data_IF_485825814830
#
_entry.id   IF_485825814830
#
_cell.length_a   1.000
_cell.length_b   1.000
_cell.length_c   1.000
_cell.angle_alpha   90.00
_cell.angle_beta   90.00
_cell.angle_gamma   90.00
#
_symmetry.space_group_name_H-M   'P 1'
#
loop_
_entity.id
_entity.type
_entity.pdbx_description
1 polymer ?
#
# COMPACT_ATOMS: atom_id res chain seq x y z
N UNK A 1 -15.74 -86.67 6.75
CA UNK A 1 -15.35 -85.65 6.05
C UNK A 1 -15.21 -84.55 6.13
N UNK A 2 -14.11 -83.82 7.42
CA UNK A 2 -14.09 -82.61 8.19
C UNK A 2 -14.63 -81.80 6.83
N UNK A 3 -15.33 -80.34 7.13
CA UNK A 3 -14.89 -79.46 6.75
C UNK A 3 -14.65 -78.23 7.81
N UNK A 4 -13.70 -77.33 7.21
CA UNK A 4 -12.99 -76.78 7.54
C UNK A 4 -14.38 -75.15 8.31
N UNK A 5 -14.39 -74.74 8.82
CA UNK A 5 -14.97 -73.60 9.44
C UNK A 5 -13.83 -72.60 9.39
N UNK A 6 -13.66 -71.75 8.20
CA UNK A 6 -13.02 -70.54 8.47
C UNK A 6 -13.54 -68.88 8.91
N UNK A 7 -12.56 -68.95 10.22
CA UNK A 7 -13.02 -67.55 11.03
C UNK A 7 -12.39 -66.38 10.11
N UNK A 8 -12.94 -65.63 9.42
CA UNK A 8 -12.50 -65.00 9.27
C UNK A 8 -12.79 -62.96 9.78
N UNK A 9 -11.78 -63.18 10.50
CA UNK A 9 -12.02 -61.90 11.55
C UNK A 9 -11.79 -60.70 10.51
N UNK A 10 -13.14 -60.43 11.03
CA UNK A 10 -13.20 -58.48 10.10
C UNK A 10 -12.85 -57.89 11.40
N UNK A 11 -11.41 -57.45 10.59
CA UNK A 11 -10.87 -56.75 11.42
C UNK A 11 -11.75 -55.22 10.66
N UNK A 12 -12.46 -54.58 11.69
CA UNK A 12 -13.05 -53.58 11.28
C UNK A 12 -12.04 -52.36 11.50
N UNK A 13 -11.25 -51.85 10.66
CA UNK A 13 -10.46 -50.65 11.00
C UNK A 13 -11.61 -49.79 11.13
N UNK A 14 -12.07 -48.76 12.48
CA UNK A 14 -12.21 -47.47 12.40
C UNK A 14 -11.60 -46.53 12.09
N UNK A 15 -11.09 -46.37 11.01
CA UNK A 15 -10.92 -45.20 10.18
C UNK A 15 -11.32 -44.20 11.13
N UNK A 16 -11.04 -43.39 12.64
CA UNK A 16 -11.21 -42.14 12.71
C UNK A 16 -10.70 -41.13 11.61
N UNK A 17 -11.99 -41.01 10.98
CA UNK A 17 -12.12 -39.72 9.81
C UNK A 17 -11.94 -38.36 11.11
N UNK A 18 -10.36 -38.52 11.48
CA UNK A 18 -9.92 -37.07 11.92
C UNK A 18 -10.87 -35.95 11.75
N UNK A 19 -12.34 -35.38 11.80
CA UNK A 19 -13.13 -34.43 11.76
C UNK A 19 -11.88 -32.99 12.31
N UNK A 20 -11.39 -32.49 11.22
CA UNK A 20 -10.55 -31.21 11.66
C UNK A 20 -11.55 -29.88 12.17
N UNK A 21 -11.44 -30.13 13.64
CA UNK A 21 -12.63 -29.02 14.57
C UNK A 21 -12.24 -28.09 13.86
N UNK A 22 -12.99 -26.78 13.76
CA UNK A 22 -12.75 -25.51 14.33
C UNK A 22 -11.66 -25.04 14.82
N UNK A 23 -10.46 -24.51 14.46
CA UNK A 23 -9.64 -24.02 15.21
C UNK A 23 -9.73 -22.70 15.89
N UNK A 24 -9.42 -22.51 16.62
CA UNK A 24 -9.16 -20.79 17.15
C UNK A 24 -6.98 -20.74 17.02
N UNK A 25 -6.62 -19.57 16.20
CA UNK A 25 -5.81 -19.43 15.82
C UNK A 25 -4.84 -18.36 16.81
N UNK A 26 -6.28 -17.26 17.30
CA UNK A 26 -6.07 -16.16 18.06
C UNK A 26 -6.95 -15.59 18.60
N UNK A 27 -6.61 -14.66 19.47
CA UNK A 27 -7.69 -13.69 20.13
C UNK A 27 -7.05 -12.04 19.33
N UNK A 28 -7.99 -11.40 19.23
CA UNK A 28 -7.71 -10.17 18.00
C UNK A 28 -8.74 -9.23 19.05
N UNK A 29 -7.35 -8.09 19.98
CA UNK A 29 -8.45 -6.86 20.74
C UNK A 29 -8.66 -5.92 19.70
N UNK A 30 -9.61 -4.98 19.28
CA UNK A 30 -9.68 -3.91 18.22
C UNK A 30 -9.69 -2.75 19.17
N UNK A 31 -8.97 -1.21 19.11
CA UNK A 31 -9.75 -0.42 20.45
C UNK A 31 -9.49 1.10 18.97
N UNK A 32 -10.64 1.56 19.06
CA UNK A 32 -10.80 2.76 17.91
C UNK A 32 -10.14 3.90 18.97
N UNK A 33 -9.28 4.50 18.66
CA UNK A 33 -7.85 5.42 19.59
C UNK A 33 -8.26 7.02 19.67
N UNK A 34 -9.20 7.49 18.65
CA UNK A 34 -8.97 9.12 18.68
C UNK A 34 -10.76 9.33 18.62
N UNK A 35 -11.56 8.59 19.06
CA UNK A 35 -13.04 9.23 19.22
C UNK A 35 -13.44 9.07 17.61
N UNK A 36 -13.19 8.43 17.12
CA UNK A 36 -14.10 8.57 15.51
C UNK A 36 -14.40 7.12 15.21
N UNK A 37 -15.43 7.47 14.75
CA UNK A 37 -16.23 6.13 14.10
C UNK A 37 -15.86 5.73 12.94
N UNK A 38 -15.48 4.30 12.97
CA UNK A 38 -15.22 3.44 12.05
C UNK A 38 -15.60 3.06 11.05
N UNK A 39 -16.53 2.99 9.87
CA UNK A 39 -16.89 2.45 9.09
C UNK A 39 -16.27 1.77 7.99
N UNK A 40 -16.68 0.23 8.15
CA UNK A 40 -15.96 -0.43 6.88
C UNK A 40 -13.79 -0.63 7.10
N UNK A 41 -13.88 0.30 8.12
CA UNK A 41 -11.65 -0.16 8.17
C UNK A 41 -10.90 -1.25 7.57
N UNK A 42 -10.27 -1.35 7.35
CA UNK A 42 -9.02 -2.37 7.47
C UNK A 42 -8.69 -3.02 7.91
N UNK A 43 -8.46 -4.00 9.17
CA UNK A 43 -7.56 -4.42 9.91
C UNK A 43 -6.87 -5.38 9.54
N UNK A 44 -5.30 -4.80 9.49
CA UNK A 44 -4.33 -5.97 8.88
C UNK A 44 -3.34 -6.40 10.41
N UNK A 45 -3.37 -8.08 9.77
CA UNK A 45 -2.23 -8.30 11.33
C UNK A 45 -1.45 -9.72 10.57
N UNK A 46 -0.38 -9.64 11.32
CA UNK A 46 0.32 -11.23 10.73
C UNK A 46 0.55 -11.42 12.22
N UNK A 47 0.47 -13.26 11.74
CA UNK A 47 0.73 -14.36 12.50
C UNK A 47 1.84 -15.63 12.43
N UNK A 48 2.25 -16.24 12.84
CA UNK A 48 2.55 -17.40 12.33
C UNK A 48 1.81 -18.48 13.29
N UNK A 49 1.74 -19.50 12.81
CA UNK A 49 1.34 -20.63 12.87
C UNK A 49 1.46 -22.02 12.78
N UNK A 50 1.41 -23.53 13.05
CA UNK A 50 2.18 -24.09 12.52
C UNK A 50 1.16 -24.81 10.93
N UNK A 51 2.18 -25.32 10.37
CA UNK A 51 1.49 -25.66 8.79
C UNK A 51 0.50 -26.25 8.95
N UNK A 52 0.45 -27.09 9.13
CA UNK A 52 -0.98 -28.18 9.85
C UNK A 52 -2.18 -27.43 9.83
N UNK A 53 -2.04 -25.99 10.86
CA UNK A 53 -3.34 -25.43 10.78
C UNK A 53 -3.90 -24.94 10.12
N UNK A 54 -3.11 -24.53 8.63
CA UNK A 54 -3.74 -23.57 7.67
C UNK A 54 -3.20 -24.93 6.19
N UNK A 55 -3.33 -26.33 6.32
CA UNK A 55 -3.19 -27.12 5.29
C UNK A 55 -4.48 -27.47 5.08
N UNK A 56 -5.25 -27.54 5.35
CA UNK A 56 -7.14 -27.68 4.69
C UNK A 56 -7.15 -26.65 3.84
N UNK A 57 -7.28 -26.45 2.13
CA UNK A 57 -6.95 -25.94 1.22
C UNK A 57 -8.36 -25.53 1.46
N UNK A 58 -9.49 -25.99 2.17
CA UNK A 58 -11.00 -25.55 2.21
C UNK A 58 -11.72 -24.70 3.13
N UNK A 59 -10.49 -24.47 4.12
CA UNK A 59 -10.77 -24.30 5.41
C UNK A 59 -10.81 -22.70 5.08
N UNK A 60 -11.81 -22.13 5.52
CA UNK A 60 -12.33 -20.53 5.45
C UNK A 60 -11.32 -19.97 6.94
N UNK A 61 -10.59 -18.73 6.42
CA UNK A 61 -10.49 -17.83 7.68
C UNK A 61 -11.06 -16.82 7.88
N UNK A 62 -12.24 -16.75 9.19
CA UNK A 62 -12.94 -16.06 10.26
C UNK A 62 -12.73 -15.73 11.18
N UNK A 63 -12.66 -13.76 11.29
CA UNK A 63 -12.64 -13.43 12.70
C UNK A 63 -14.69 -13.01 12.96
N UNK A 64 -14.34 -13.66 13.93
CA UNK A 64 -15.66 -13.93 14.92
C UNK A 64 -15.69 -12.80 16.31
N UNK A 65 -16.93 -12.38 16.19
CA UNK A 65 -17.02 -11.50 17.34
C UNK A 65 -17.63 -11.78 18.34
N UNK A 66 -17.00 -11.69 19.77
CA UNK A 66 -17.40 -12.16 20.76
C UNK A 66 -18.73 -11.86 21.26
N UNK A 67 -19.09 -10.68 21.36
CA UNK A 67 -20.52 -10.38 21.73
C UNK A 67 -21.08 -10.86 21.25
N UNK A 68 -21.61 -10.84 19.35
CA UNK A 68 -22.41 -10.79 18.39
C UNK A 68 -22.44 -12.20 17.68
N UNK A 69 -21.43 -13.17 17.95
CA UNK A 69 -21.03 -13.92 17.22
C UNK A 69 -20.96 -13.85 15.80
N UNK A 70 -20.76 -12.28 15.09
CA UNK A 70 -20.68 -12.45 13.83
C UNK A 70 -19.16 -12.58 13.41
N UNK A 71 -19.54 -13.71 12.29
CA UNK A 71 -18.37 -13.50 11.32
C UNK A 71 -17.93 -13.01 10.37
N UNK A 72 -16.71 -12.32 10.13
CA UNK A 72 -16.56 -11.82 9.43
C UNK A 72 -15.21 -12.45 8.70
N UNK A 73 -15.36 -13.13 7.43
CA UNK A 73 -14.60 -13.53 6.27
C UNK A 73 -13.03 -12.76 6.38
N UNK A 74 -12.18 -13.56 6.28
CA UNK A 74 -11.22 -12.80 6.26
C UNK A 74 -10.35 -13.35 4.93
N UNK A 75 -9.22 -12.47 4.57
CA UNK A 75 -8.33 -12.72 3.27
C UNK A 75 -7.10 -12.86 4.09
N UNK A 76 -6.37 -14.34 3.69
CA UNK A 76 -5.33 -14.20 3.89
C UNK A 76 -3.90 -13.50 2.71
N UNK A 77 -2.94 -12.75 2.67
CA UNK A 77 -1.90 -12.57 2.29
C UNK A 77 -0.57 -12.70 2.48
N UNK A 78 0.59 -12.44 1.92
CA UNK A 78 1.89 -12.56 2.16
C UNK A 78 2.53 -13.66 3.14
N UNK A 79 2.02 -14.78 2.53
CA UNK A 79 1.95 -16.45 3.21
C UNK A 79 3.75 -16.69 2.84
N UNK A 80 3.90 -17.24 3.59
CA UNK A 80 5.39 -17.57 3.63
C UNK A 80 5.89 -18.35 5.15
N UNK A 81 5.93 -19.77 4.02
CA UNK A 81 6.44 -21.00 5.37
C UNK A 81 8.02 -20.44 5.75
N UNK A 82 8.09 -21.25 7.06
CA UNK A 82 9.29 -21.08 7.77
C UNK A 82 10.39 -22.21 7.17
N UNK A 83 11.88 -22.00 7.50
CA UNK A 83 12.99 -22.37 6.81
C UNK A 83 12.85 -24.00 6.76
N UNK A 84 12.38 -24.23 8.15
CA UNK A 84 12.15 -26.03 8.66
C UNK A 84 10.97 -26.20 7.89
N UNK A 85 10.30 -25.44 7.26
CA UNK A 85 8.32 -26.24 6.65
C UNK A 85 7.58 -25.93 7.88
N UNK A 86 7.48 -26.10 9.46
CA UNK A 86 7.00 -26.52 9.80
C UNK A 86 5.90 -24.99 10.64
N UNK A 87 6.60 -23.64 10.32
CA UNK A 87 5.35 -22.47 10.85
C UNK A 87 5.39 -22.04 9.37
N UNK A 88 3.96 -21.29 9.47
CA UNK A 88 3.50 -20.44 8.54
C UNK A 88 3.23 -19.24 8.52
N UNK A 89 3.93 -18.27 8.46
CA UNK A 89 3.77 -16.69 8.51
C UNK A 89 2.78 -16.12 7.74
N UNK A 90 1.52 -15.75 7.90
CA UNK A 90 0.68 -15.25 6.81
C UNK A 90 0.26 -13.34 7.47
N UNK A 91 -0.16 -13.38 6.41
CA UNK A 91 -0.74 -11.73 7.02
C UNK A 91 -2.09 -11.89 7.01
N UNK A 92 -3.40 -11.09 7.05
CA UNK A 92 -4.47 -11.41 7.43
C UNK A 92 -4.98 -9.70 7.00
N UNK A 93 -6.26 -9.71 6.53
CA UNK A 93 -6.67 -8.84 6.04
C UNK A 93 -8.73 -8.85 5.96
N UNK A 94 -9.18 -8.23 7.18
CA UNK A 94 -10.80 -7.85 6.93
C UNK A 94 -10.84 -6.61 7.53
N UNK A 95 -12.60 -6.48 6.89
CA UNK A 95 -13.22 -5.19 7.41
C UNK A 95 -13.72 -5.14 8.73
N UNK A 96 -13.66 -4.08 9.33
CA UNK A 96 -14.71 -3.96 10.48
C UNK A 96 -15.03 -2.64 10.96
N UNK A 97 -16.27 -2.70 11.72
CA UNK A 97 -17.00 -1.29 12.01
C UNK A 97 -17.01 -0.98 13.17
N UNK A 98 -16.58 0.21 13.96
CA UNK A 98 -16.26 0.52 15.66
C UNK A 98 -16.86 1.88 15.69
N UNK A 99 -17.58 1.91 16.53
CA UNK A 99 -18.24 3.31 17.27
C UNK A 99 -17.15 4.19 17.75
N UNK A 100 -17.36 5.14 18.11
CA UNK A 100 -15.83 6.48 18.42
C UNK A 100 -15.79 5.59 20.19
N UNK A 101 -14.26 5.58 20.04
CA UNK A 101 -13.80 4.71 21.35
C UNK A 101 -14.29 3.39 21.67
N UNK A 102 -14.88 2.56 21.02
CA UNK A 102 -15.01 1.50 20.94
C UNK A 102 -14.10 0.49 21.32
N UNK A 103 -14.10 -0.46 22.23
CA UNK A 103 -13.07 -1.95 21.77
C UNK A 103 -13.91 -3.29 21.52
N UNK A 104 -13.39 -4.10 20.84
CA UNK A 104 -14.01 -4.95 19.78
C UNK A 104 -13.28 -6.01 20.31
N UNK A 105 -13.37 -7.19 20.79
CA UNK A 105 -12.64 -8.68 20.92
C UNK A 105 -13.18 -9.45 19.71
N UNK A 106 -12.55 -10.30 18.92
CA UNK A 106 -12.76 -11.15 17.74
C UNK A 106 -11.91 -12.24 18.02
N UNK A 107 -12.58 -13.46 17.99
CA UNK A 107 -11.61 -14.48 17.77
C UNK A 107 -11.47 -15.05 16.72
N UNK A 108 -10.01 -15.59 16.00
CA UNK A 108 -9.50 -15.51 14.56
C UNK A 108 -9.42 -17.25 14.65
N UNK A 109 -10.50 -17.64 13.72
CA UNK A 109 -10.92 -19.28 13.29
C UNK A 109 -10.56 -19.80 12.14
N UNK A 110 -9.99 -21.09 11.90
CA UNK A 110 -10.44 -21.77 10.92
C UNK A 110 -12.02 -22.52 10.70
N UNK A 111 -12.67 -22.80 9.72
CA UNK A 111 -13.69 -23.20 9.43
C UNK A 111 -14.24 -23.60 8.02
N UNK A 112 -14.28 -24.73 8.20
CA UNK A 112 -15.11 -25.99 7.12
C UNK A 112 -16.59 -25.56 6.59
N UNK A 113 -17.24 -25.31 7.54
CA UNK A 113 -18.64 -24.54 7.07
C UNK A 113 -18.80 -23.38 6.62
N UNK A 114 -17.76 -22.80 5.86
CA UNK A 114 -17.52 -21.74 4.87
C UNK A 114 -17.65 -22.08 3.46
N UNK A 115 -17.50 -23.60 3.58
CA UNK A 115 -17.96 -23.75 1.65
C UNK A 115 -19.01 -23.83 1.11
N UNK A 116 -20.00 -23.67 2.09
CA UNK A 116 -21.19 -22.64 1.72
C UNK A 116 -21.81 -21.75 1.78
N UNK A 117 -20.79 -20.54 2.38
CA UNK A 117 -21.33 -19.48 2.51
C UNK A 117 -20.79 -18.04 1.41
N UNK A 118 -21.78 -17.93 0.63
CA UNK A 118 -21.19 -16.94 -0.67
C UNK A 118 -20.75 -16.07 -0.01
N UNK A 119 -19.37 -15.81 -0.36
CA UNK A 119 -18.27 -15.06 0.27
C UNK A 119 -18.87 -13.38 -0.29
N UNK A 120 -19.09 -12.41 0.54
CA UNK A 120 -18.96 -10.95 -0.24
C UNK A 120 -18.37 -10.82 -1.33
N UNK A 121 -19.36 -10.15 -2.31
CA UNK A 121 -18.87 -9.68 -3.33
C UNK A 121 -17.91 -8.51 -2.90
N UNK A 122 -17.51 -7.78 -3.54
CA UNK A 122 -16.36 -6.75 -3.52
C UNK A 122 -16.14 -6.16 -4.80
N UNK A 123 -15.84 -4.61 -5.02
CA UNK A 123 -16.06 -3.47 -6.22
C UNK A 123 -14.33 -3.79 -6.63
N UNK A 124 -13.93 -4.32 -6.36
CA UNK A 124 -12.36 -4.62 -5.92
C UNK A 124 -11.50 -5.90 -7.30
N UNK A 125 -11.14 -5.26 -8.68
CA UNK A 125 -10.79 -6.48 -9.49
C UNK A 125 -9.45 -6.13 -10.11
N UNK A 126 -8.63 -7.45 -10.13
CA UNK A 126 -7.42 -7.57 -11.43
C UNK A 126 -7.82 -8.09 -12.26
N UNK A 127 -7.22 -7.01 -13.37
CA UNK A 127 -6.53 -7.83 -14.89
C UNK A 127 -5.20 -7.61 -15.20
N UNK A 128 -4.78 -8.80 -16.19
CA UNK A 128 -3.07 -8.42 -16.62
C UNK A 128 -2.88 -9.21 -15.72
N UNK A 129 -1.32 -9.73 -16.01
CA UNK A 129 -0.45 -10.43 -15.26
C UNK A 129 0.77 -9.85 -14.70
N UNK A 130 1.68 -10.33 -13.66
CA UNK A 130 2.99 -9.68 -13.74
C UNK A 130 3.05 -8.70 -13.32
N UNK A 131 3.64 -7.54 -13.58
CA UNK A 131 3.84 -6.20 -13.61
C UNK A 131 3.17 -5.31 -14.50
N UNK A 132 2.58 -6.12 -15.43
CA UNK A 132 1.36 -5.71 -16.74
C UNK A 132 -0.16 -5.50 -16.00
N UNK A 133 -0.23 -5.15 -14.74
CA UNK A 133 -1.52 -4.90 -14.50
C UNK A 133 -2.60 -3.75 -14.53
N UNK A 134 -3.55 -3.59 -14.65
CA UNK A 134 -5.13 -2.53 -14.16
C UNK A 134 -6.20 -3.48 -12.59
N UNK A 135 -5.54 -2.18 -12.04
CA UNK A 135 -6.39 -2.86 -10.79
C UNK A 135 -7.52 -1.56 -10.43
N UNK A 136 -8.98 -1.89 -10.37
CA UNK A 136 -10.13 -0.97 -10.52
C UNK A 136 -10.99 -1.57 -9.19
N UNK A 137 -11.23 -0.21 -8.35
CA UNK A 137 -12.19 -0.59 -7.39
C UNK A 137 -13.82 0.38 -8.21
N UNK A 138 -14.45 1.03 -7.27
CA UNK A 138 -15.58 2.17 -7.66
C UNK A 138 -14.88 3.00 -7.56
N UNK A 139 -13.46 3.63 -7.75
CA UNK A 139 -13.30 5.01 -7.53
C UNK A 139 -12.66 5.49 -8.35
N UNK A 140 -11.63 4.65 -8.56
CA UNK A 140 -10.73 4.34 -9.82
C UNK A 140 -9.81 3.32 -10.68
N UNK A 141 -9.57 3.30 -11.77
CA UNK A 141 -8.46 2.18 -12.52
C UNK A 141 -7.30 2.70 -12.53
N UNK A 142 -6.67 1.97 -11.76
CA UNK A 142 -4.98 1.81 -11.77
C UNK A 142 -4.47 1.10 -12.90
N UNK A 143 -3.73 1.87 -13.84
CA UNK A 143 -3.06 0.97 -15.19
C UNK A 143 -1.43 1.76 -14.43
N UNK A 144 -0.84 -0.32 -14.07
CA UNK A 144 0.08 -0.10 -14.15
C UNK A 144 1.19 -1.01 -15.06
N UNK A 145 0.28 -1.04 -16.76
CA UNK A 145 1.06 -1.15 -18.12
C UNK A 145 1.92 -0.49 -18.62
N UNK A 146 3.08 -1.29 -19.27
CA UNK A 146 3.79 -0.28 -20.08
C UNK A 146 2.79 0.81 -20.86
N UNK A 147 4.11 1.54 -21.66
CA UNK A 147 3.02 2.57 -22.73
C UNK A 147 3.19 2.38 -23.98
N UNK A 148 2.58 1.67 -24.57
CA UNK A 148 2.46 1.42 -26.26
C UNK A 148 3.21 3.14 -27.45
N UNK A 149 2.93 4.33 -26.24
CA UNK A 149 2.89 5.28 -27.03
C UNK A 149 4.43 6.57 -27.12
N UNK A 150 4.42 6.09 -25.55
CA UNK A 150 5.56 7.13 -24.51
C UNK A 150 7.30 7.07 -24.62
N UNK A 151 7.80 5.71 -24.98
CA UNK A 151 9.13 5.89 -24.86
C UNK A 151 9.59 4.36 -25.80
N UNK A 152 10.55 4.30 -26.21
CA UNK A 152 11.82 3.51 -27.05
C UNK A 152 12.28 1.83 -25.87
N UNK A 153 11.89 2.58 -24.59
CA UNK A 153 11.94 2.20 -22.94
C UNK A 153 10.81 1.78 -22.36
N UNK A 154 9.95 1.27 -22.91
CA UNK A 154 8.74 1.02 -22.04
C UNK A 154 8.91 -0.13 -20.98
N UNK A 155 8.96 0.54 -20.01
CA UNK A 155 9.55 -0.97 -18.67
C UNK A 155 8.76 -1.39 -17.81
N UNK A 156 8.88 -2.87 -17.88
CA UNK A 156 8.05 -3.47 -16.96
C UNK A 156 7.85 -3.56 -15.66
N UNK A 157 8.03 -1.81 -15.05
CA UNK A 157 8.24 -1.97 -13.61
C UNK A 157 7.40 -1.97 -12.41
N UNK A 158 5.98 -2.14 -13.00
CA UNK A 158 4.30 -2.14 -12.18
C UNK A 158 4.78 -0.80 -11.43
N UNK A 159 5.13 0.16 -11.71
CA UNK A 159 4.21 1.82 -11.49
C UNK A 159 3.35 2.26 -12.13
N UNK A 160 2.52 3.09 -11.68
CA UNK A 160 1.32 3.55 -11.98
C UNK A 160 1.86 4.48 -13.29
N UNK A 161 0.98 4.22 -14.32
CA UNK A 161 1.25 4.70 -15.42
C UNK A 161 -0.36 5.80 -15.51
N UNK A 162 -1.01 5.54 -15.47
CA UNK A 162 -2.20 6.22 -15.67
C UNK A 162 -3.27 5.82 -14.30
N UNK A 163 -4.31 6.83 -13.86
CA UNK A 163 -5.36 6.63 -13.20
C UNK A 163 -6.37 7.43 -13.63
N UNK A 164 -7.58 6.38 -13.59
CA UNK A 164 -8.90 6.96 -14.32
C UNK A 164 -9.53 7.16 -13.13
N UNK A 165 -9.69 8.67 -12.77
CA UNK A 165 -11.23 8.87 -11.54
C UNK A 165 -12.52 8.11 -12.14
N UNK A 166 -13.48 7.70 -11.70
CA UNK A 166 -13.88 7.01 -12.39
C UNK A 166 -15.55 7.88 -12.02
N UNK A 167 -15.61 8.55 -10.93
CA UNK A 167 -16.54 9.30 -11.21
C UNK A 167 -16.80 10.49 -11.24
N UNK A 168 -15.43 11.17 -11.86
CA UNK A 168 -15.22 12.31 -13.07
C UNK A 168 -15.09 11.82 -14.29
N UNK A 169 -15.33 10.24 -14.46
CA UNK A 169 -14.66 10.34 -15.87
C UNK A 169 -12.99 10.81 -16.49
N UNK A 170 -12.32 10.93 -15.31
CA UNK A 170 -10.85 11.94 -15.45
C UNK A 170 -9.57 10.96 -15.65
N UNK A 171 -9.00 10.80 -16.24
CA UNK A 171 -8.16 9.80 -16.64
C UNK A 171 -6.89 11.02 -16.22
N UNK A 172 -6.02 10.49 -15.19
CA UNK A 172 -4.72 10.94 -14.97
C UNK A 172 -3.56 10.46 -15.32
N UNK A 173 -2.45 11.52 -16.08
CA UNK A 173 -1.66 10.88 -17.04
C UNK A 173 -0.38 11.45 -17.49
N UNK A 174 0.58 11.21 -17.26
CA UNK A 174 1.68 11.96 -18.07
C UNK A 174 2.14 11.80 -19.32
N UNK A 175 1.96 12.44 -20.44
CA UNK A 175 1.51 12.36 -21.76
C UNK A 175 3.13 11.68 -22.20
N UNK A 176 4.19 11.90 -21.45
CA UNK A 176 5.67 11.84 -22.20
C UNK A 176 5.90 10.41 -21.38
N UNK A 177 5.35 10.02 -19.92
CA UNK A 177 5.75 8.68 -18.90
C UNK A 177 4.76 8.62 -17.97
N UNK A 178 5.31 7.52 -17.49
CA UNK A 178 4.78 7.38 -15.92
C UNK A 178 3.79 8.50 -14.97
N UNK A 179 2.58 8.20 -14.32
CA UNK A 179 2.66 9.36 -13.18
C UNK A 179 3.17 9.05 -12.37
N UNK A 180 3.84 7.88 -11.54
CA UNK A 180 4.57 7.62 -10.39
C UNK A 180 5.75 7.33 -11.03
N UNK A 181 6.89 7.92 -10.15
CA UNK A 181 8.07 8.29 -10.53
C UNK A 181 9.15 7.90 -9.11
N UNK A 182 8.47 8.21 -7.92
CA UNK A 182 9.79 7.58 -6.72
C UNK A 182 9.33 5.91 -6.58
N UNK A 183 10.30 6.00 -5.78
CA UNK A 183 11.33 6.56 -5.39
C UNK A 183 13.00 6.80 -6.67
N UNK A 184 13.84 8.08 -6.79
CA UNK A 184 14.59 8.42 -7.37
C UNK A 184 15.56 8.99 -7.08
N UNK A 185 17.31 8.87 -7.53
CA UNK A 185 18.29 9.21 -7.46
C UNK A 185 19.18 9.96 -8.37
N UNK A 186 20.29 10.67 -8.33
CA UNK A 186 21.09 11.19 -8.97
C UNK A 186 22.47 11.20 -8.62
N UNK A 187 23.61 10.60 -9.19
CA UNK A 187 24.93 10.53 -9.16
C UNK A 187 25.47 12.06 -9.61
N UNK A 188 26.55 12.27 -8.84
CA UNK A 188 27.29 13.40 -9.59
C UNK A 188 27.88 13.31 -11.01
N UNK A 189 27.27 14.19 -11.66
CA UNK A 189 28.07 14.08 -13.12
C UNK A 189 27.28 13.42 -14.27
N UNK A 190 26.07 12.74 -13.70
CA UNK A 190 25.02 12.03 -14.61
C UNK A 190 24.36 13.42 -14.88
N UNK A 191 23.57 13.19 -16.13
CA UNK A 191 23.06 14.18 -17.29
C UNK A 191 21.44 13.98 -16.61
N UNK A 192 20.74 12.81 -16.37
CA UNK A 192 19.76 12.45 -15.78
C UNK A 192 19.49 11.68 -14.70
N UNK A 193 18.61 11.67 -13.49
CA UNK A 193 18.54 10.56 -12.54
C UNK A 193 17.78 9.51 -13.26
N UNK A 194 17.74 8.18 -11.93
CA UNK A 194 17.61 7.49 -12.29
C UNK A 194 16.20 7.18 -11.67
N UNK A 195 15.30 6.00 -11.72
CA UNK A 195 14.22 5.85 -10.97
C UNK A 195 13.77 4.43 -11.14
N UNK A 196 13.14 3.95 -9.75
CA UNK A 196 12.08 2.38 -9.88
C UNK A 196 11.40 2.40 -11.10
N UNK A 197 10.99 3.47 -11.98
CA UNK A 197 10.28 3.51 -12.96
C UNK A 197 11.05 2.57 -14.37
N UNK A 198 11.87 2.97 -14.12
CA UNK A 198 13.21 2.31 -15.46
C UNK A 198 13.72 0.67 -14.92
N UNK A 199 13.27 0.08 -13.94
CA UNK A 199 13.14 -1.35 -13.55
C UNK A 199 12.19 -2.12 -14.93
N UNK A 200 13.35 -2.91 -15.75
CA UNK A 200 12.77 -4.01 -16.77
C UNK A 200 12.74 -5.09 -16.11
N UNK A 201 11.27 -5.45 -15.19
CA UNK A 201 11.72 -7.11 -14.38
C UNK A 201 12.09 -6.82 -13.41
N UNK A 202 11.62 -6.48 -12.11
CA UNK A 202 12.33 -6.59 -10.84
C UNK A 202 12.47 -7.91 -10.67
N UNK A 203 13.75 -8.41 -9.86
CA UNK A 203 13.94 -10.14 -9.67
C UNK A 203 13.03 -10.41 -8.33
N UNK A 204 12.63 -10.24 -7.52
CA UNK A 204 11.13 -10.42 -6.70
C UNK A 204 10.23 -9.46 -7.13
N UNK A 205 9.25 -10.22 -7.67
CA UNK A 205 8.26 -9.81 -7.78
C UNK A 205 6.72 -10.83 -6.88
N UNK A 206 5.56 -10.18 -6.68
CA UNK A 206 4.49 -10.79 -5.62
C UNK A 206 3.40 -10.09 -5.80
N UNK A 207 2.38 -10.55 -6.16
CA UNK A 207 0.77 -10.72 -6.69
C UNK A 207 0.39 -11.33 -5.36
N UNK A 208 -0.69 -10.50 -4.24
CA UNK A 208 -1.76 -11.34 -3.42
C UNK A 208 -2.64 -10.41 -4.01
N UNK A 209 -3.30 -11.20 -4.98
CA UNK A 209 -5.30 -11.27 -4.99
C UNK A 209 -5.79 -11.52 -4.34
N UNK A 210 -6.49 -11.06 -3.95
CA UNK A 210 -8.29 -11.20 -3.11
C UNK A 210 -8.92 -10.02 -3.32
N UNK A 211 -10.08 -10.56 -2.08
CA UNK A 211 -11.19 -9.22 -2.46
C UNK A 211 -11.31 -8.22 -1.46
N UNK A 212 -10.75 -8.22 -0.78
CA UNK A 212 -10.42 -6.61 0.07
C UNK A 212 -9.12 -5.82 -0.32
N UNK A 213 -8.06 -6.91 -0.67
CA UNK A 213 -6.54 -6.21 -1.02
C UNK A 213 -6.06 -7.02 -1.97
N UNK A 214 -5.90 -5.80 -2.93
CA UNK A 214 -4.82 -6.68 -4.05
C UNK A 214 -3.46 -5.87 -3.20
N UNK A 215 -2.69 -6.90 -3.40
CA UNK A 215 -1.23 -6.00 -3.15
C UNK A 215 0.22 -6.72 -4.00
N UNK A 216 0.87 -5.65 -4.25
CA UNK A 216 1.75 -5.70 -5.58
C UNK A 216 3.32 -5.55 -4.73
N UNK A 217 4.48 -6.59 -4.47
CA UNK A 217 5.27 -6.34 -3.64
C UNK A 217 6.61 -6.49 -5.01
N UNK A 218 7.34 -5.63 -5.21
CA UNK A 218 8.66 -5.45 -5.80
C UNK A 218 9.73 -5.39 -5.14
N UNK A 219 10.98 -6.26 -5.47
CA UNK A 219 12.36 -5.63 -4.97
C UNK A 219 13.61 -5.98 -5.92
N UNK A 220 14.50 -5.07 -6.37
CA UNK A 220 15.56 -5.53 -7.05
C UNK A 220 16.43 -4.28 -6.71
N UNK A 221 17.76 -4.40 -7.25
CA UNK A 221 18.75 -3.53 -7.24
C UNK A 221 18.05 -2.64 -8.33
N UNK A 222 18.54 -0.94 -7.85
CA UNK A 222 18.02 0.31 -8.37
C UNK A 222 19.05 0.19 -9.98
N UNK A 223 18.23 0.07 -10.97
CA UNK A 223 18.15 0.53 -12.49
C UNK A 223 20.03 1.33 -12.25
N UNK A 224 21.13 1.06 -12.72
CA UNK A 224 22.44 1.58 -13.24
C UNK A 224 22.89 1.86 -11.66
N UNK A 225 22.35 1.26 -10.60
CA UNK A 225 22.53 1.70 -8.91
C UNK A 225 23.06 0.70 -8.29
N UNK A 226 23.35 -0.24 -8.83
CA UNK A 226 23.36 -1.33 -8.01
C UNK A 226 23.56 -1.38 -6.29
N UNK A 227 24.56 -0.46 -5.61
CA UNK A 227 24.50 -0.02 -4.47
C UNK A 227 23.02 -0.05 -3.32
N UNK A 228 22.59 0.52 -4.73
CA UNK A 228 21.08 0.90 -4.02
C UNK A 228 19.82 -0.35 -4.11
N UNK A 229 19.47 -0.81 -3.15
CA UNK A 229 18.27 -2.08 -3.11
C UNK A 229 16.82 -1.12 -3.07
N UNK A 230 16.00 -1.36 -3.78
CA UNK A 230 14.75 -0.50 -3.39
C UNK A 230 13.98 -1.94 -3.57
N UNK A 231 12.94 -1.48 -3.03
CA UNK A 231 11.61 -2.57 -2.87
C UNK A 231 9.94 -1.40 -2.35
N UNK A 232 8.86 -1.91 -3.44
CA UNK A 232 7.77 -1.07 -3.77
C UNK A 232 6.79 -2.14 -3.23
N UNK A 233 5.58 -1.58 -2.59
CA UNK A 233 4.51 -2.58 -2.09
C UNK A 233 3.37 -1.69 -2.63
N UNK A 234 2.76 -1.81 -3.58
CA UNK A 234 0.97 -1.47 -3.98
C UNK A 234 0.36 -1.96 -2.74
N UNK A 235 -1.12 -1.31 -2.32
CA UNK A 235 -2.00 -1.86 -1.77
C UNK A 235 -3.13 -1.14 -2.11
N UNK A 236 -3.96 -2.38 -2.87
CA UNK A 236 -5.59 -1.54 -3.78
C UNK A 236 -6.16 -2.43 -2.60
N UNK A 237 -7.28 -1.41 -2.03
CA UNK A 237 -8.39 -2.00 -1.58
C UNK A 237 -9.86 -1.99 -2.04
N UNK A 238 -10.82 -2.66 -1.25
CA UNK A 238 -12.48 -2.64 -2.08
C UNK A 238 -12.91 -1.41 -1.33
N UNK A 239 -14.00 -0.62 -1.53
CA UNK A 239 -14.58 0.00 -0.99
C UNK A 239 -13.57 1.26 -0.66
N UNK A 240 -12.76 1.48 -0.79
CA UNK A 240 -11.93 2.73 -0.22
C UNK A 240 -11.44 3.68 -1.52
N UNK A 241 -10.98 4.97 -1.58
CA UNK A 241 -10.74 5.94 -2.67
C UNK A 241 -9.61 6.22 -2.47
N UNK A 242 -8.67 5.25 -2.18
CA UNK A 242 -7.63 5.34 -1.71
C UNK A 242 -7.05 4.27 -2.33
N UNK A 243 -5.26 4.22 -2.46
CA UNK A 243 -4.20 3.24 -2.38
C UNK A 243 -3.11 3.72 -1.40
N UNK A 244 -2.43 2.42 -1.67
CA UNK A 244 -1.08 2.89 -0.26
C UNK A 244 -0.15 2.34 -1.54
N UNK A 245 0.90 3.15 -1.19
CA UNK A 245 2.34 2.94 -1.58
C UNK A 245 3.21 3.07 -0.48
N UNK A 246 4.68 1.60 -0.44
CA UNK A 246 5.49 1.60 0.59
C UNK A 246 6.37 1.82 -0.88
N UNK A 247 7.53 2.96 -0.11
CA UNK A 247 8.73 2.73 -0.93
C UNK A 247 10.01 2.29 0.54
N UNK A 248 10.99 1.22 -0.09
CA UNK A 248 11.98 1.88 0.91
C UNK A 248 12.97 2.15 -0.55
N UNK A 249 14.36 2.71 0.22
CA UNK A 249 15.49 2.58 -0.50
C UNK A 249 16.59 2.17 0.74
N UNK A 250 17.35 1.24 0.57
CA UNK A 250 18.40 0.37 1.71
C UNK A 250 20.12 0.85 0.21
N UNK A 251 20.77 1.83 0.92
CA UNK A 251 22.05 1.88 0.89
C UNK A 251 22.72 0.69 1.36
N UNK A 252 23.60 -0.32 0.46
CA UNK A 252 24.09 -1.76 0.36
C UNK A 252 25.70 -1.32 0.22
N UNK A 253 26.47 -0.44 -0.08
CA UNK A 253 27.21 0.01 -0.35
C UNK A 253 27.75 1.73 -0.39
N UNK A 254 28.37 2.01 0.28
CA UNK A 254 28.97 3.70 0.20
C UNK A 254 28.74 4.56 -1.19
N UNK A 255 28.09 5.66 -1.10
CA UNK A 255 27.52 6.32 -2.44
C UNK A 255 27.94 7.53 -1.97
N UNK A 256 27.85 8.75 -3.15
CA UNK A 256 27.78 9.99 -3.18
C UNK A 256 26.21 10.45 -4.00
N UNK A 257 25.76 10.65 -3.76
CA UNK A 257 24.46 11.28 -4.28
C UNK A 257 23.97 12.66 -4.20
N UNK A 258 23.81 13.86 -5.44
CA UNK A 258 23.07 14.66 -5.53
C UNK A 258 22.02 15.07 -5.33
N UNK A 259 21.26 14.07 -5.56
CA UNK A 259 19.62 14.16 -5.50
C UNK A 259 18.73 13.01 -4.76
N UNK A 260 18.00 13.17 -4.16
CA UNK A 260 17.33 11.60 -3.84
C UNK A 260 16.08 12.29 -3.48
N UNK A 261 15.21 11.64 -4.15
CA UNK A 261 13.70 12.12 -3.71
C UNK A 261 12.59 10.87 -3.79
N UNK A 262 11.51 10.64 -2.72
CA UNK A 262 10.52 9.91 -2.74
C UNK A 262 8.97 10.85 -3.00
N UNK A 263 8.14 10.18 -2.53
CA UNK A 263 6.41 10.59 -2.69
C UNK A 263 6.23 11.67 -3.96
N UNK A 264 6.41 10.78 -5.10
CA UNK A 264 6.75 11.97 -6.48
C UNK A 264 5.23 11.05 -7.35
N UNK A 265 4.40 12.09 -7.47
CA UNK A 265 3.48 12.13 -8.70
C UNK A 265 3.47 13.45 -9.67
N UNK A 266 3.45 13.12 -11.16
CA UNK A 266 3.79 13.64 -12.38
C UNK A 266 2.65 13.40 -12.95
N UNK A 267 2.17 14.61 -13.53
CA UNK A 267 0.89 14.49 -13.69
C UNK A 267 0.54 15.89 -15.29
N UNK A 268 0.02 15.63 -15.86
CA UNK A 268 -0.45 16.42 -17.20
C UNK A 268 -1.13 17.70 -16.23
N UNK A 269 -1.20 18.83 -17.43
CA UNK A 269 -1.79 20.24 -17.07
C UNK A 269 -3.16 20.67 -16.56
N UNK A 270 -3.90 19.44 -16.12
CA UNK A 270 -5.45 19.40 -15.47
C UNK A 270 -5.86 20.41 -14.69
N UNK A 271 -4.93 20.03 -13.28
CA UNK A 271 -4.87 21.08 -11.87
C UNK A 271 -4.75 22.45 -12.47
N UNK A 272 -5.66 22.87 -11.38
CA UNK A 272 -5.91 24.54 -11.35
C UNK A 272 -5.74 24.95 -10.29
N UNK A 273 -5.16 24.21 -9.31
CA UNK A 273 -4.90 24.49 -7.84
C UNK A 273 -3.92 23.33 -7.29
N UNK A 274 -3.39 23.77 -6.18
CA UNK A 274 -2.68 23.26 -5.09
C UNK A 274 -3.56 23.32 -3.63
N UNK A 275 -3.50 22.44 -2.85
CA UNK A 275 -3.66 22.62 -1.61
C UNK A 275 -2.66 21.81 -0.58
N UNK A 276 -2.32 21.90 0.59
CA UNK A 276 -1.87 21.29 1.20
C UNK A 276 -1.70 21.81 3.40
N UNK A 277 -1.96 20.91 3.76
CA UNK A 277 -1.52 20.93 5.60
C UNK A 277 -0.41 21.00 5.46
N UNK A 278 0.31 22.28 6.86
CA UNK A 278 1.34 22.79 7.06
C UNK A 278 1.22 21.15 8.63
N UNK A 279 2.43 21.11 9.11
CA UNK A 279 2.64 20.11 10.00
C UNK A 279 1.75 21.07 11.41
N UNK A 280 1.79 22.26 11.32
CA UNK A 280 0.82 23.76 12.46
C UNK A 280 -0.67 23.14 12.52
N UNK A 281 -0.77 23.06 11.19
CA UNK A 281 -2.59 22.60 10.96
C UNK A 281 -3.01 23.69 10.18
N UNK A 282 -2.48 24.70 9.54
CA UNK A 282 -3.07 25.75 8.87
C UNK A 282 -3.29 25.37 7.29
N UNK A 283 -4.02 24.88 6.78
CA UNK A 283 -4.12 24.72 5.18
C UNK A 283 -4.14 25.99 4.20
N UNK A 284 -3.03 25.42 3.49
CA UNK A 284 -3.12 26.71 2.78
C UNK A 284 -3.45 26.54 1.33
N UNK A 285 -3.67 26.75 0.40
CA UNK A 285 -4.72 26.58 -0.75
C UNK A 285 -4.38 27.96 -1.57
N UNK A 286 -4.05 27.95 -2.81
CA UNK A 286 -3.48 28.45 -3.54
C UNK A 286 -3.85 28.32 -5.51
N UNK A 287 -4.16 29.00 -6.22
CA UNK A 287 -3.67 28.73 -7.42
C UNK A 287 -2.44 28.16 -7.99
N UNK A 288 -2.80 27.65 -8.96
CA UNK A 288 -1.16 27.01 -8.84
C UNK A 288 0.06 27.67 -9.43
N UNK A 289 -0.84 28.68 -10.49
CA UNK A 289 0.42 29.70 -10.79
C UNK A 289 0.84 30.97 -10.11
N UNK A 290 0.45 30.74 -8.66
CA UNK A 290 0.91 31.64 -7.35
C UNK A 290 2.26 30.65 -7.06
N UNK A 291 2.18 29.43 -6.93
CA UNK A 291 3.29 28.55 -6.32
C UNK A 291 4.42 28.99 -6.21
N UNK A 292 5.09 30.07 -6.84
CA UNK A 292 6.60 29.89 -6.49
C UNK A 292 6.97 31.05 -5.90
N UNK A 293 6.14 32.03 -6.15
CA UNK A 293 5.67 33.15 -5.14
C UNK A 293 6.07 33.17 -3.54
N UNK A 294 5.17 31.95 -3.04
CA UNK A 294 4.71 31.29 -2.30
C UNK A 294 5.43 30.41 -1.46
N UNK A 295 5.99 29.16 -2.29
CA UNK A 295 6.76 28.12 -1.87
C UNK A 295 8.11 28.49 -1.49
N UNK A 296 8.69 29.54 -2.83
CA UNK A 296 10.03 29.86 -2.44
C UNK A 296 10.62 30.38 -1.30
N UNK A 297 9.78 31.01 -0.33
CA UNK A 297 9.77 32.08 0.24
C UNK A 297 9.85 30.71 1.86
N UNK A 298 8.94 30.01 1.77
CA UNK A 298 8.31 28.57 2.41
C UNK A 298 8.01 27.49 1.59
N UNK A 299 8.98 26.27 1.47
CA UNK A 299 8.89 25.53 0.75
C UNK A 299 7.65 24.48 1.88
N UNK A 300 7.37 23.45 1.25
CA UNK A 300 6.17 22.88 1.99
C UNK A 300 6.68 21.76 2.61
N UNK A 301 6.86 21.45 4.26
CA UNK A 301 7.65 20.87 4.98
C UNK A 301 7.25 19.29 4.69
N UNK A 302 8.54 18.46 4.81
CA UNK A 302 8.40 17.16 4.38
C UNK A 302 7.31 16.17 5.69
N UNK A 303 7.42 16.85 6.94
CA UNK A 303 5.95 16.64 7.71
C UNK A 303 4.66 16.82 7.72
N UNK A 304 4.51 17.51 6.32
CA UNK A 304 2.87 18.61 5.92
C UNK A 304 2.44 16.86 5.85
N UNK A 305 1.19 17.02 6.78
CA UNK A 305 0.44 15.16 6.57
C UNK A 305 0.20 15.10 5.46
N UNK A 306 -0.74 16.11 4.91
CA UNK A 306 -0.91 15.87 3.07
C UNK A 306 -0.95 16.77 2.26
N UNK A 307 -0.96 16.72 0.77
CA UNK A 307 -1.07 17.81 -0.14
C UNK A 307 -1.83 17.04 -1.32
N UNK A 308 -2.52 18.16 -2.24
CA UNK A 308 -3.30 17.50 -2.96
C UNK A 308 -2.93 18.41 -4.32
N UNK A 309 -3.08 18.22 -5.27
CA UNK A 309 -3.69 18.81 -6.61
C UNK A 309 -5.32 18.62 -7.05
N UNK A 310 -6.28 19.71 -7.08
CA UNK A 310 -6.93 19.86 -7.61
C UNK A 310 -7.50 20.59 -8.82
N UNK A 311 -9.05 20.68 -9.59
CA UNK A 311 -9.43 20.85 -10.58
C UNK A 311 -10.58 21.94 -9.78
N UNK A 312 -10.65 23.61 -9.83
CA UNK A 312 -11.78 23.83 -8.92
C UNK A 312 -13.39 23.91 -9.73
N UNK A 313 -13.17 24.02 -11.21
CA UNK A 313 -14.31 23.98 -11.85
C UNK A 313 -14.56 22.06 -11.92
N UNK A 314 -14.05 21.71 -12.67
CA UNK A 314 -14.22 19.98 -12.09
C UNK A 314 -14.52 19.63 -11.18
N UNK A 315 -14.16 20.05 -9.74
CA UNK A 315 -14.42 19.72 -8.73
C UNK A 315 -13.75 18.08 -8.18
N UNK A 316 -12.62 17.74 -8.92
CA UNK A 316 -11.72 16.42 -8.44
C UNK A 316 -10.37 17.43 -7.78
N UNK A 317 -10.18 16.03 -6.78
CA UNK A 317 -8.50 16.35 -6.51
C UNK A 317 -7.96 14.83 -6.45
N UNK A 318 -6.73 14.95 -6.67
CA UNK A 318 -6.05 13.63 -6.24
C UNK A 318 -4.81 14.46 -5.23
N UNK A 319 -4.20 13.71 -4.76
CA UNK A 319 -3.42 13.55 -3.47
C UNK A 319 -2.48 12.62 -2.54
N UNK A 320 -1.85 12.91 -1.60
CA UNK A 320 -0.87 12.10 -1.35
C UNK A 320 -0.89 12.11 0.20
N UNK A 321 -1.82 11.53 1.12
CA UNK A 321 -1.71 11.72 2.49
C UNK A 321 -0.68 10.69 3.62
N UNK A 322 0.69 11.63 3.99
CA UNK A 322 1.15 10.60 4.25
C UNK A 322 1.55 9.94 6.04
N UNK A 323 1.81 8.37 5.70
CA UNK A 323 1.36 7.73 6.82
C UNK A 323 2.63 7.40 7.95
N UNK A 324 3.56 7.39 6.81
CA UNK A 324 5.48 6.55 7.92
C UNK A 324 6.44 7.35 6.91
N UNK A 325 7.15 7.64 7.78
CA UNK A 325 8.76 8.56 7.30
C UNK A 325 9.70 7.93 8.48
N UNK A 326 10.47 7.09 7.11
CA UNK A 326 11.62 6.66 8.27
C UNK A 326 12.58 6.99 8.17
N UNK A 327 13.09 7.85 8.28
CA UNK A 327 14.60 7.83 7.77
C UNK A 327 16.46 7.49 8.48
N UNK A 328 15.97 6.35 9.08
CA UNK A 328 17.02 5.90 9.95
C UNK A 328 17.96 4.33 9.01
N UNK A 329 18.96 5.16 9.81
CA UNK A 329 19.91 4.00 9.36
C UNK A 329 20.01 2.12 9.66
N UNK A 330 20.59 1.27 9.65
CA UNK A 330 20.50 0.05 9.98
C UNK A 330 20.50 -0.30 11.73
N UNK A 331 21.48 0.69 12.38
CA UNK A 331 21.77 0.93 13.89
C UNK A 331 20.13 1.59 14.14
N UNK A 332 19.34 2.77 13.65
CA UNK A 332 18.66 3.48 14.56
C UNK A 332 18.44 4.54 14.38
N UNK A 333 19.59 4.87 13.59
CA UNK A 333 20.79 6.58 13.80
C UNK A 333 19.82 7.09 12.57
N UNK A 334 19.88 8.63 12.28
CA UNK A 334 19.15 9.37 11.07
C UNK A 334 20.17 9.14 10.11
N UNK A 335 19.95 8.58 8.70
CA UNK A 335 20.22 8.78 7.18
C UNK A 335 20.39 10.21 7.21
N UNK A 336 21.70 10.27 6.22
CA UNK A 336 22.32 11.64 5.29
C UNK A 336 20.82 12.28 4.59
N UNK A 337 20.72 13.37 4.93
CA UNK A 337 19.55 14.68 4.31
C UNK A 337 19.99 16.03 4.40
N UNK A 338 19.80 16.40 3.14
CA UNK A 338 20.00 17.81 2.70
C UNK A 338 18.91 18.57 2.24
N UNK A 339 18.34 19.48 2.50
CA UNK A 339 17.61 20.92 2.66
C UNK A 339 16.35 19.96 2.28
N UNK A 340 16.12 18.74 3.26
CA UNK A 340 14.81 18.44 2.99
C UNK A 340 13.18 18.79 2.70
N UNK A 341 12.52 18.68 2.11
CA UNK A 341 11.69 19.70 1.36
C UNK A 341 10.69 19.06 0.85
N UNK A 342 9.37 19.25 0.86
CA UNK A 342 8.09 19.06 -0.71
C UNK A 342 8.44 19.80 -1.75
N UNK A 343 8.91 19.41 -2.43
CA UNK A 343 8.89 20.47 -4.37
C UNK A 343 7.24 20.64 -4.77
N UNK A 344 6.46 21.78 -5.50
CA UNK A 344 6.08 21.92 -6.47
C UNK A 344 6.34 21.81 -7.59
N UNK A 345 6.42 21.33 -8.63
CA UNK A 345 6.73 21.96 -10.28
C UNK A 345 6.15 21.63 -11.37
N UNK A 346 6.80 22.58 -12.13
CA UNK A 346 6.28 22.04 -13.53
C UNK A 346 6.93 22.22 -14.93
N UNK A 347 7.25 20.80 -15.86
CA UNK A 347 7.64 20.77 -16.78
C UNK A 347 7.70 21.63 -17.89
N UNK A 348 8.33 21.09 -19.06
CA UNK A 348 7.82 21.15 -20.22
C UNK A 348 6.95 20.80 -20.29
N UNK A 349 6.05 21.19 -21.72
CA UNK A 349 4.96 20.67 -21.72
C UNK A 349 3.34 20.49 -21.26
N UNK A 350 3.79 21.48 -19.63
CA UNK A 350 2.94 21.83 -18.62
C UNK A 350 2.54 20.62 -17.50
N UNK A 351 3.26 19.99 -17.64
CA UNK A 351 3.43 18.58 -16.85
C UNK A 351 3.60 19.01 -14.87
N UNK A 352 2.36 18.65 -14.28
CA UNK A 352 2.74 19.35 -13.07
C UNK A 352 3.08 18.34 -12.05
N UNK A 353 3.81 18.72 -11.33
CA UNK A 353 4.74 17.73 -10.04
C UNK A 353 4.75 17.97 -8.70
N UNK A 354 4.67 16.85 -7.95
CA UNK A 354 5.10 17.61 -6.66
C UNK A 354 6.22 16.19 -6.30
N UNK A 355 7.16 16.33 -5.38
CA UNK A 355 8.37 15.35 -4.79
C UNK A 355 8.59 15.70 -3.48
N UNK A 356 8.92 14.55 -3.24
CA UNK A 356 9.49 14.57 -1.57
C UNK A 356 10.98 15.16 -1.59
N UNK A 357 11.99 15.76 -1.50
CA UNK A 357 13.19 15.57 -1.50
C UNK A 357 13.61 15.45 -0.38
N UNK A 358 14.81 14.48 -0.43
CA UNK A 358 15.22 13.77 0.76
C UNK A 358 17.39 14.71 1.08
N UNK A 359 17.65 14.36 -0.54
CA UNK A 359 18.20 15.19 -0.70
C UNK A 359 18.42 15.54 -2.10
N UNK A 360 18.83 17.47 -2.03
CA UNK A 360 17.98 18.61 -3.36
C UNK A 360 19.71 19.06 -2.92
N UNK A 361 19.95 18.67 -4.54
CA UNK A 361 21.16 19.58 -5.33
C UNK A 361 22.46 19.82 -4.82
N UNK A 362 23.17 19.01 -4.01
CA UNK A 362 24.17 18.96 -2.78
C UNK A 362 24.71 17.58 -2.97
N UNK A 363 26.17 17.47 -3.61
CA UNK A 363 26.78 16.32 -2.84
C UNK A 363 26.58 15.90 -1.70
N UNK A 364 26.15 14.99 -1.50
CA UNK A 364 25.84 14.05 0.20
C UNK A 364 26.66 12.77 -0.03
N UNK A 365 27.18 12.33 0.43
CA UNK A 365 27.68 11.11 0.92
C UNK A 365 26.82 10.13 1.85
N UNK A 366 26.48 9.46 1.07
CA UNK A 366 25.31 8.62 2.08
C UNK A 366 26.41 6.99 2.10
N UNK A 367 26.31 7.05 3.76
CA UNK A 367 26.83 5.71 3.69
C UNK A 367 25.99 4.39 3.50
N UNK A 368 26.66 3.12 3.92
CA UNK A 368 26.54 1.79 3.40
C UNK A 368 25.43 1.80 5.14
N UNK A 369 24.24 1.14 4.77
CA UNK A 369 23.21 0.90 6.02
C UNK A 369 22.08 1.88 6.18
N UNK A 370 22.50 3.40 5.45
CA UNK A 370 21.54 4.30 5.77
C UNK A 370 20.21 3.46 5.13
N UNK A 371 19.29 4.10 5.10
CA UNK A 371 17.72 3.52 4.68
C UNK A 371 16.94 4.79 4.69
N UNK A 372 15.94 4.58 3.73
CA UNK A 372 14.61 6.12 3.82
C UNK A 372 13.86 5.39 3.22
N UNK A 373 12.93 5.10 4.45
CA UNK A 373 11.51 4.34 3.78
C UNK A 373 9.88 5.19 4.24
N UNK A 374 8.90 5.05 3.34
CA UNK A 374 7.99 5.80 3.23
C UNK A 374 6.56 5.21 2.74
N UNK A 375 5.63 5.41 3.08
CA UNK A 375 4.43 5.01 3.27
C UNK A 375 3.44 6.21 2.92
N UNK A 376 2.54 6.23 1.74
CA UNK A 376 1.58 7.39 1.64
C UNK A 376 0.36 6.45 0.84
N UNK A 377 -0.95 7.48 1.15
CA UNK A 377 -1.86 6.87 0.82
C UNK A 377 -2.59 7.78 -0.39
N UNK A 378 -2.39 7.34 -1.82
CA UNK A 378 -2.75 8.41 -2.77
C UNK A 378 -4.38 8.61 -2.98
N UNK A 379 -5.06 9.07 -2.72
CA UNK A 379 -5.98 9.51 -2.37
C UNK A 379 -7.45 10.60 -4.00
N UNK A 380 -8.25 9.68 -4.16
CA UNK A 380 -8.88 10.40 -5.29
C UNK A 380 -9.76 11.30 -4.20
N UNK A 381 -10.60 12.27 -4.74
CA UNK A 381 -11.84 12.82 -3.74
C UNK A 381 -12.80 13.90 -4.29
N UNK A 382 -13.60 14.42 -3.94
CA UNK A 382 -14.33 15.40 -4.59
C UNK A 382 -13.88 16.47 -3.63
N UNK A 383 -13.86 18.07 -4.57
CA UNK A 383 -13.58 19.11 -3.73
C UNK A 383 -15.26 19.97 -3.90
N UNK A 384 -15.44 20.49 -2.88
CA UNK A 384 -16.61 21.18 -3.23
C UNK A 384 -16.83 22.59 -1.87
N UNK A 385 -17.79 23.00 -2.07
CA UNK A 385 -18.31 23.85 -0.90
C UNK A 385 -19.21 23.30 -0.04
N UNK A 386 -19.39 23.77 1.04
CA UNK A 386 -18.18 25.29 1.77
C UNK A 386 -17.30 24.22 2.32
N UNK A 387 -16.82 22.82 2.45
CA UNK A 387 -16.16 22.11 3.10
C UNK A 387 -15.20 21.38 2.28
N UNK A 388 -14.43 21.99 1.51
CA UNK A 388 -12.97 22.05 -0.09
C UNK A 388 -12.60 21.55 0.99
N UNK A 389 -11.70 20.24 1.89
CA UNK A 389 -10.88 19.54 2.29
C UNK A 389 -11.44 19.01 3.02
N UNK A 390 -12.40 18.42 3.62
CA UNK A 390 -12.93 17.62 4.76
C UNK A 390 -12.89 16.40 4.15
N UNK A 391 -13.02 15.87 3.35
CA UNK A 391 -12.59 14.36 2.84
C UNK A 391 -11.20 13.88 2.86
N UNK A 392 -10.15 14.61 2.75
CA UNK A 392 -8.84 14.54 2.62
C UNK A 392 -8.31 14.60 4.30
N UNK A 393 -9.23 15.56 4.89
CA UNK A 393 -9.02 15.56 6.60
C UNK A 393 -9.41 14.49 7.24
N UNK A 394 -10.89 14.29 6.67
CA UNK A 394 -11.31 13.31 7.27
C UNK A 394 -10.28 11.56 6.81
N UNK A 395 -10.46 11.31 5.90
CA UNK A 395 -9.12 10.25 6.18
C UNK A 395 -7.62 10.26 6.47
N UNK A 396 -7.52 11.83 6.61
CA UNK A 396 -5.86 11.69 7.14
C UNK A 396 -5.99 11.41 8.71
N UNK A 397 -6.51 12.13 8.98
CA UNK A 397 -6.92 11.77 10.74
C UNK A 397 -7.35 9.92 10.47
N UNK A 398 -8.22 9.28 9.99
CA UNK A 398 -8.62 7.96 10.12
C UNK A 398 -7.14 7.44 9.77
N UNK A 399 -6.55 7.58 8.56
CA UNK A 399 -5.71 6.41 8.14
C UNK A 399 -4.25 6.90 8.66
N UNK A 400 -3.69 8.09 9.49
CA UNK A 400 -2.67 8.17 10.28
C UNK A 400 -3.19 7.52 11.88
N UNK A 401 -4.22 7.77 12.25
CA UNK A 401 -4.22 6.66 13.87
C UNK A 401 -5.32 5.52 13.22
N UNK A 402 -4.52 4.37 13.29
CA UNK A 402 -5.78 3.23 12.96
C UNK A 402 -5.74 2.51 13.79
N UNK A 403 -7.21 1.99 13.76
CA UNK A 403 -7.33 0.90 14.55
C UNK A 403 -5.86 0.38 15.34
N UNK A 404 -5.92 0.58 16.98
CA UNK A 404 -5.00 -0.65 17.50
C UNK A 404 -5.41 -2.24 17.70
N UNK A 405 -4.50 -2.57 16.90
CA UNK A 405 -4.34 -4.20 17.24
C UNK A 405 -3.72 -4.98 18.35
N UNK A 406 -4.24 -5.97 19.14
CA UNK A 406 -3.42 -6.46 20.04
C UNK A 406 -3.82 -7.89 19.60
N UNK A 407 -2.84 -8.81 19.53
CA UNK A 407 -2.89 -10.09 19.25
C UNK A 407 -2.44 -11.31 20.01
N UNK A 408 -3.35 -12.05 20.76
CA UNK A 408 -2.59 -12.83 21.26
C UNK A 408 -2.89 -14.46 21.13
N UNK A 409 -2.05 -15.11 20.58
CA UNK A 409 -1.91 -16.30 19.81
C UNK A 409 -2.42 -17.48 20.67
N UNK A 410 -2.76 -18.43 20.58
CA UNK A 410 -3.35 -19.72 20.91
C UNK A 410 -3.02 -21.27 20.73
#
# INVERSE_FOLDING_TARGET
>A
MKRFLIVTALLLSLAAAAAAQDRELARIVLTEPIGLARSREYVKLSLQTKTEALADSHAALLAIDAATQHAIPCQIFNKQLSANGEAVIFSVIFPVTLQAGETKILSLRTSRESGSRSLPVTDLSLEGKETELRIANKFYVADLTRSDHAEPQSHASGQIRELLIKEFNQLLTNAEDRLHWAPNFKRPGMEYYTTIAHWDEPRMREIDNGRYLIQTRRQDLAPDHPEIVLTAVYSFYADAPYFEFYSSMEVTQDLWLELLRNDEMTMDSMFTHLAFRRPEGEIVDMRFSERYELLQQRPIENEAPWLCFYHAEKQYAFGSIRLQYDLTNALGEPSPTYQAHTQIGEWLGGIKYWNRRLIHDHLSFVPQGSRYAERNAYVVFRIGAPQRFEEIENLARQLRNPIRVSVSPR
#
